data_IF_665782751529
#
_entry.id   IF_665782751529
#
_cell.length_a   1.000
_cell.length_b   1.000
_cell.length_c   1.000
_cell.angle_alpha   90.00
_cell.angle_beta   90.00
_cell.angle_gamma   90.00
#
_symmetry.space_group_name_H-M   'P 1'
#
loop_
_entity.id
_entity.type
_entity.pdbx_description
1 polymer ?
#
# COMPACT_ATOMS: atom_id res chain seq x y z
N UNK A 1 -11.88 34.81 -14.08
CA UNK A 1 -12.65 35.16 -15.92
C UNK A 1 -11.68 35.62 -16.82
N UNK A 2 -11.19 34.24 -17.29
CA UNK A 2 -10.83 34.99 -19.15
C UNK A 2 -11.11 33.56 -19.86
N UNK A 3 -12.39 33.54 -20.46
CA UNK A 3 -12.65 32.58 -21.26
C UNK A 3 -12.26 32.86 -22.75
N UNK A 4 -11.63 31.72 -23.11
CA UNK A 4 -11.11 31.87 -24.32
C UNK A 4 -11.93 30.46 -25.14
N UNK A 5 -13.01 31.40 -25.70
CA UNK A 5 -13.62 30.12 -26.72
C UNK A 5 -13.30 29.80 -27.99
N UNK A 6 -13.22 28.38 -27.96
CA UNK A 6 -12.90 27.65 -29.45
C UNK A 6 -14.23 26.75 -30.27
N UNK A 7 -15.30 27.66 -30.87
CA UNK A 7 -16.11 27.26 -31.54
C UNK A 7 -16.12 26.42 -32.64
N UNK A 8 -16.55 24.95 -32.19
CA UNK A 8 -16.97 24.06 -32.89
C UNK A 8 -17.63 22.72 -31.89
N UNK A 9 -18.90 22.39 -32.33
CA UNK A 9 -19.66 21.42 -32.23
C UNK A 9 -20.31 21.22 -30.11
N UNK A 10 -21.07 21.51 -30.04
CA UNK A 10 -22.38 20.85 -29.50
C UNK A 10 -22.54 20.16 -28.31
N UNK A 11 -22.30 19.94 -27.02
CA UNK A 11 -22.74 19.68 -26.03
C UNK A 11 -22.62 20.44 -24.80
N UNK A 12 -23.41 21.07 -24.39
CA UNK A 12 -22.60 22.04 -22.88
C UNK A 12 -22.62 20.90 -22.00
N UNK A 13 -21.67 20.77 -21.04
CA UNK A 13 -21.27 20.04 -19.90
C UNK A 13 -20.32 20.95 -19.18
N UNK A 14 -20.61 21.71 -18.33
CA UNK A 14 -19.22 22.44 -18.09
C UNK A 14 -18.46 21.76 -16.79
N UNK A 15 -17.21 21.16 -17.42
CA UNK A 15 -16.28 20.47 -16.91
C UNK A 15 -15.34 21.22 -15.67
N UNK A 16 -15.74 21.18 -14.48
CA UNK A 16 -14.76 21.71 -13.68
C UNK A 16 -13.57 20.70 -12.87
N UNK A 17 -12.20 21.02 -13.20
CA UNK A 17 -11.17 20.02 -12.61
C UNK A 17 -11.08 20.23 -11.61
N UNK A 18 -11.10 19.11 -10.34
CA UNK A 18 -10.70 19.64 -8.77
C UNK A 18 -9.35 18.60 -8.74
N UNK A 19 -8.51 19.41 -8.28
CA UNK A 19 -7.26 18.46 -7.84
C UNK A 19 -7.21 18.01 -6.38
N UNK A 20 -7.55 16.89 -6.27
CA UNK A 20 -7.05 16.31 -4.87
C UNK A 20 -5.58 15.21 -5.22
N UNK A 21 -4.47 15.60 -4.57
CA UNK A 21 -3.82 14.29 -3.93
C UNK A 21 -2.61 13.75 -5.80
N UNK A 22 -2.58 14.36 -6.75
CA UNK A 22 -2.15 14.38 -7.93
C UNK A 22 -3.10 13.63 -8.34
N UNK A 23 -3.87 13.02 -8.42
CA UNK A 23 -4.28 12.11 -9.46
C UNK A 23 -5.43 13.04 -10.37
N UNK A 24 -5.58 12.75 -11.39
CA UNK A 24 -6.43 12.99 -12.34
C UNK A 24 -8.21 12.31 -11.92
N UNK A 25 -8.42 13.15 -11.20
CA UNK A 25 -10.55 12.46 -10.85
C UNK A 25 -11.24 12.79 -11.99
N UNK A 26 -11.60 12.34 -12.67
CA UNK A 26 -13.17 12.08 -13.66
C UNK A 26 -14.50 12.24 -12.15
N UNK A 27 -14.23 13.86 -12.19
CA UNK A 27 -15.90 13.94 -11.30
C UNK A 27 -16.66 14.18 -12.55
N UNK A 28 -17.19 13.34 -12.90
CA UNK A 28 -18.48 13.90 -14.04
C UNK A 28 -19.59 13.84 -12.19
N UNK A 29 -20.79 14.82 -12.70
CA UNK A 29 -21.69 14.44 -11.38
C UNK A 29 -21.96 12.70 -12.08
N UNK A 30 -21.74 12.11 -11.15
CA UNK A 30 -22.13 10.44 -11.55
C UNK A 30 -22.79 9.91 -9.96
N UNK A 31 -23.66 9.15 -10.14
CA UNK A 31 -24.40 8.62 -9.10
C UNK A 31 -24.36 7.41 -8.80
N UNK A 32 -22.95 6.84 -7.54
CA UNK A 32 -22.47 5.79 -7.00
C UNK A 32 -23.41 5.72 -6.70
N UNK A 33 -24.41 4.03 -7.14
CA UNK A 33 -25.46 3.35 -6.64
C UNK A 33 -25.01 2.32 -5.77
N UNK A 34 -25.36 2.07 -4.85
CA UNK A 34 -24.72 1.50 -3.68
C UNK A 34 -25.50 -0.11 -4.24
N UNK A 35 -24.15 -0.86 -4.55
CA UNK A 35 -24.92 -2.51 -5.12
C UNK A 35 -24.68 -3.00 -3.75
N UNK A 36 -23.74 -3.20 -2.73
CA UNK A 36 -23.91 -3.63 -1.51
C UNK A 36 -23.17 -3.14 -0.72
N UNK A 37 -24.24 -3.39 0.36
CA UNK A 37 -23.32 -2.58 2.10
C UNK A 37 -22.75 -3.44 2.81
N UNK A 38 -21.48 -3.71 2.65
CA UNK A 38 -20.29 -4.19 3.67
C UNK A 38 -20.43 -4.66 5.24
N UNK A 39 -20.20 -3.13 5.41
CA UNK A 39 -20.75 -2.81 6.41
C UNK A 39 -20.63 -1.09 6.40
N UNK A 40 -20.75 -0.29 8.10
CA UNK A 40 -21.03 1.30 7.57
C UNK A 40 -19.90 1.87 7.01
N UNK A 41 -18.56 1.64 6.91
CA UNK A 41 -17.31 2.32 6.59
C UNK A 41 -17.01 1.76 4.96
N UNK A 42 -17.62 0.61 4.76
CA UNK A 42 -17.28 0.38 3.45
C UNK A 42 -18.55 -0.67 2.46
N UNK A 43 -18.62 0.10 1.57
CA UNK A 43 -19.50 -0.47 0.24
C UNK A 43 -19.08 -0.46 -1.33
N UNK A 44 -19.96 -1.78 -1.79
CA UNK A 44 -19.63 -2.00 -3.12
C UNK A 44 -20.46 -1.16 -3.73
N UNK A 45 -20.23 -0.20 -5.08
CA UNK A 45 -21.13 0.45 -5.89
C UNK A 45 -20.43 0.13 -7.18
N UNK A 46 -21.20 0.39 -7.98
CA UNK A 46 -21.90 0.66 -9.36
C UNK A 46 -21.07 1.68 -10.31
N UNK A 47 -20.14 2.08 -10.66
CA UNK A 47 -19.67 2.96 -11.82
C UNK A 47 -20.37 3.24 -13.08
N UNK A 48 -20.85 3.85 -13.90
CA UNK A 48 -21.75 4.39 -15.52
C UNK A 48 -21.39 3.19 -16.07
N UNK A 49 -20.64 2.09 -16.13
CA UNK A 49 -19.82 1.30 -16.98
C UNK A 49 -20.51 0.52 -16.24
N UNK A 50 -21.28 -0.30 -15.00
CA UNK A 50 -22.17 -0.84 -14.22
C UNK A 50 -20.61 -1.69 -13.97
N UNK A 51 -19.19 -1.31 -13.57
CA UNK A 51 -18.32 -1.96 -12.58
C UNK A 51 -18.27 -1.64 -11.33
N UNK A 52 -17.71 -3.20 -10.54
CA UNK A 52 -17.87 -3.11 -9.18
C UNK A 52 -16.72 -2.38 -8.62
N UNK A 53 -17.19 -1.44 -7.83
CA UNK A 53 -15.82 -0.68 -7.13
C UNK A 53 -16.26 -1.00 -5.43
N UNK A 54 -14.95 -0.78 -4.82
CA UNK A 54 -14.86 -0.49 -3.47
C UNK A 54 -15.07 0.75 -3.15
N UNK A 55 -15.55 0.97 -2.25
CA UNK A 55 -15.89 2.67 -1.75
C UNK A 55 -15.56 2.37 -0.50
N UNK A 56 -14.48 3.08 0.48
CA UNK A 56 -14.46 3.29 1.90
C UNK A 56 -14.71 4.80 2.73
N UNK A 57 -14.72 5.07 3.20
CA UNK A 57 -15.54 6.42 4.34
C UNK A 57 -16.15 6.17 5.76
N UNK A 58 -15.63 7.26 6.62
CA UNK A 58 -16.85 7.53 7.97
C UNK A 58 -17.98 7.30 7.93
N UNK A 59 -18.93 6.27 8.01
CA UNK A 59 -20.03 6.38 8.09
C UNK A 59 -20.82 6.61 6.94
N UNK A 60 -20.08 6.12 6.03
CA UNK A 60 -20.57 6.04 4.70
C UNK A 60 -21.70 5.26 4.43
N UNK A 61 -22.46 4.28 4.47
CA UNK A 61 -23.00 3.36 4.83
C UNK A 61 -23.94 3.26 5.65
N UNK A 62 -23.90 4.44 6.55
CA UNK A 62 -24.95 4.67 8.36
C UNK A 62 -26.44 4.56 7.71
N UNK A 63 -27.03 3.77 7.69
CA UNK A 63 -28.47 3.57 7.82
C UNK A 63 -28.85 4.07 6.04
N UNK A 64 -27.97 3.11 4.94
CA UNK A 64 -28.16 3.03 3.62
C UNK A 64 -28.21 1.54 3.39
N UNK A 65 -29.29 1.55 2.12
CA UNK A 65 -29.34 0.46 1.51
C UNK A 65 -28.79 0.31 0.36
N UNK A 66 -28.99 -0.82 -0.20
CA UNK A 66 -28.60 -1.29 -1.89
C UNK A 66 -29.74 -0.20 -2.86
N UNK A 67 -29.01 0.36 -3.68
CA UNK A 67 -29.99 1.42 -4.30
C UNK A 67 -29.79 2.78 -4.52
N UNK A 68 -29.37 3.27 -2.92
CA UNK A 68 -28.94 4.35 -2.31
C UNK A 68 -27.50 5.11 -3.07
N UNK A 69 -28.13 6.30 -3.25
CA UNK A 69 -26.62 7.44 -3.85
C UNK A 69 -26.36 7.24 -2.45
N UNK A 70 -24.69 7.58 -2.48
CA UNK A 70 -23.83 7.99 -2.11
C UNK A 70 -23.76 9.39 -1.77
N UNK A 71 -23.21 10.14 -0.55
CA UNK A 71 -22.86 11.11 -0.60
C UNK A 71 -20.88 11.13 -0.40
N UNK A 72 -20.56 11.63 -2.01
CA UNK A 72 -19.03 12.08 -2.11
C UNK A 72 -18.43 13.03 -1.10
N UNK A 73 -18.84 13.65 -0.53
CA UNK A 73 -17.98 14.40 1.12
C UNK A 73 -17.64 13.21 1.93
N UNK A 74 -18.56 11.39 1.72
CA UNK A 74 -18.05 11.11 2.98
C UNK A 74 -16.88 9.87 2.18
N UNK A 75 -16.66 10.25 1.11
CA UNK A 75 -15.99 9.10 0.70
C UNK A 75 -14.51 9.53 0.97
N UNK A 76 -13.46 8.22 1.50
CA UNK A 76 -12.16 8.75 1.86
C UNK A 76 -11.48 8.00 0.55
N UNK A 77 -12.01 6.74 0.39
CA UNK A 77 -11.20 6.19 -0.89
C UNK A 77 -11.97 5.16 -1.53
N UNK A 78 -11.28 5.00 -2.61
CA UNK A 78 -11.90 4.09 -3.80
C UNK A 78 -10.87 2.86 -4.65
N UNK A 79 -11.31 1.86 -4.87
CA UNK A 79 -10.74 1.18 -5.50
C UNK A 79 -11.85 0.54 -6.61
N UNK A 80 -11.04 0.61 -7.72
CA UNK A 80 -11.80 0.24 -8.87
C UNK A 80 -10.81 -1.15 -9.87
N UNK A 81 -11.12 -2.24 -9.51
CA UNK A 81 -10.32 -3.63 -9.95
C UNK A 81 -11.07 -3.77 -11.18
N UNK A 82 -10.07 -4.92 -12.33
CA UNK A 82 -10.65 -5.11 -13.01
C UNK A 82 -11.62 -6.41 -13.83
N UNK A 83 -12.04 -7.18 -12.07
CA UNK A 83 -12.73 -8.26 -11.98
C UNK A 83 -13.63 -8.02 -10.90
N UNK A 84 -14.61 -8.21 -10.98
CA UNK A 84 -16.09 -8.20 -9.86
C UNK A 84 -15.47 -9.25 -8.46
N UNK A 85 -15.18 -10.33 -9.03
CA UNK A 85 -14.67 -11.26 -8.29
C UNK A 85 -13.40 -10.92 -7.23
N UNK A 86 -12.31 -9.77 -7.77
CA UNK A 86 -11.61 -9.27 -7.01
C UNK A 86 -12.28 -8.64 -6.31
N UNK A 87 -13.59 -7.92 -6.61
CA UNK A 87 -13.45 -6.69 -5.60
C UNK A 87 -14.78 -7.15 -4.80
N UNK A 88 -15.52 -8.36 -4.43
CA UNK A 88 -16.25 -8.68 -3.73
C UNK A 88 -14.97 -9.78 -2.69
N UNK A 89 -14.15 -10.35 -3.12
CA UNK A 89 -12.85 -10.84 -2.47
C UNK A 89 -12.06 -9.39 -1.48
N UNK A 90 -12.16 -8.46 -1.96
CA UNK A 90 -11.41 -6.95 -1.52
C UNK A 90 -12.51 -6.80 -0.58
N UNK A 91 -13.44 -6.25 -0.95
CA UNK A 91 -14.65 -5.80 0.01
C UNK A 91 -14.61 -6.59 1.01
N UNK A 92 -15.22 -7.94 1.07
CA UNK A 92 -15.32 -8.47 2.46
C UNK A 92 -13.68 -8.78 3.56
N UNK A 93 -12.60 -8.76 2.76
CA UNK A 93 -11.32 -7.99 3.59
C UNK A 93 -11.52 -7.44 4.35
N UNK A 94 -11.88 -5.54 3.65
CA UNK A 94 -12.06 -4.87 4.19
C UNK A 94 -12.91 -4.20 5.06
N UNK A 95 -13.98 -5.00 4.93
CA UNK A 95 -15.24 -5.12 5.85
C UNK A 95 -14.81 -5.85 7.37
N UNK A 96 -14.11 -6.78 7.21
CA UNK A 96 -13.14 -6.85 9.22
C UNK A 96 -12.54 -5.99 9.62
N UNK A 97 -11.69 -5.22 8.58
CA UNK A 97 -10.58 -4.18 9.24
C UNK A 97 -11.40 -2.42 10.09
N UNK A 98 -11.03 -2.54 11.04
CA UNK A 98 -11.71 -1.04 11.79
C UNK A 98 -11.37 -0.11 10.66
N UNK A 99 -12.23 1.00 10.20
CA UNK A 99 -11.42 2.35 9.85
C UNK A 99 -11.02 3.42 10.52
N UNK A 100 -10.57 2.97 11.68
CA UNK A 100 -9.33 3.76 11.99
C UNK A 100 -7.74 2.76 11.93
N UNK A 101 -7.74 1.83 11.40
CA UNK A 101 -6.68 1.04 10.99
C UNK A 101 -6.60 1.36 9.97
N UNK A 102 -7.66 1.48 8.26
CA UNK A 102 -7.23 1.77 7.51
C UNK A 102 -7.04 3.35 6.87
N UNK A 103 -8.03 4.25 7.70
CA UNK A 103 -7.28 5.54 8.05
C UNK A 103 -5.81 5.88 8.37
N UNK A 104 -5.52 4.81 9.35
CA UNK A 104 -3.80 5.06 9.90
C UNK A 104 -2.98 4.25 8.40
N UNK A 105 -3.36 3.00 7.81
CA UNK A 105 -2.67 2.88 7.11
C UNK A 105 -2.69 3.41 5.88
N UNK A 106 -3.60 4.00 4.99
CA UNK A 106 -3.13 5.13 4.19
C UNK A 106 -2.59 6.17 4.41
N UNK A 107 -2.38 7.21 5.80
CA UNK A 107 -1.24 8.10 6.52
C UNK A 107 -0.23 7.57 5.88
N UNK A 108 0.11 6.50 6.69
CA UNK A 108 1.54 5.63 6.38
C UNK A 108 1.85 5.93 4.65
N UNK A 109 0.83 5.56 4.05
CA UNK A 109 1.64 5.08 3.13
C UNK A 109 2.03 6.41 2.30
N UNK A 110 0.66 7.20 2.23
CA UNK A 110 1.07 8.63 1.71
C UNK A 110 3.07 9.24 2.76
N UNK A 111 2.79 8.99 3.47
CA UNK A 111 4.12 9.47 3.89
C UNK A 111 5.31 8.62 3.24
N UNK A 112 5.24 7.66 2.84
CA UNK A 112 5.74 6.76 2.56
C UNK A 112 6.27 7.08 0.91
N UNK A 113 5.06 7.24 0.03
CA UNK A 113 4.99 7.74 -1.34
C UNK A 113 5.84 9.05 -1.60
N UNK A 114 5.36 10.06 -0.59
CA UNK A 114 6.26 11.24 -0.17
C UNK A 114 7.88 11.39 -0.07
N UNK A 115 8.50 9.93 -0.03
CA UNK A 115 9.94 9.75 0.71
C UNK A 115 10.11 8.41 -0.35
N UNK A 116 9.59 7.85 -0.86
CA UNK A 116 10.08 6.74 -2.01
C UNK A 116 9.43 6.67 -3.00
N UNK A 117 8.81 7.72 -3.14
CA UNK A 117 8.17 8.00 -4.88
C UNK A 117 7.26 6.80 -5.46
N UNK A 118 7.25 5.86 -5.95
CA UNK A 118 6.17 5.49 -6.83
C UNK A 118 6.13 4.16 -6.02
N UNK A 119 4.93 3.85 -5.64
CA UNK A 119 4.58 2.51 -4.75
C UNK A 119 3.49 1.56 -5.67
N UNK A 120 3.40 0.36 -5.61
CA UNK A 120 2.41 0.39 -6.24
C UNK A 120 0.89 0.28 -5.25
N UNK A 121 -0.19 0.12 -6.08
CA UNK A 121 -1.45 0.04 -4.93
C UNK A 121 -2.01 -1.06 -4.47
N UNK A 122 -1.39 -2.00 -5.05
CA UNK A 122 -1.70 -3.07 -3.26
C UNK A 122 -0.91 -2.96 -2.37
N UNK A 123 -0.12 -2.37 -2.67
CA UNK A 123 0.33 -1.72 -1.08
C UNK A 123 -0.95 -1.72 0.02
N UNK A 124 -1.78 -0.80 -0.64
CA UNK A 124 -2.79 -0.60 0.50
C UNK A 124 -3.28 -2.00 1.31
N UNK A 125 -3.54 -2.95 0.24
CA UNK A 125 -4.42 -4.39 1.16
C UNK A 125 -3.26 -4.74 1.18
N UNK A 126 -1.99 -4.98 1.28
CA UNK A 126 -1.09 -6.08 2.18
C UNK A 126 -0.56 -5.32 3.69
N UNK A 127 -0.45 -3.81 3.39
CA UNK A 127 -0.12 -3.14 4.50
C UNK A 127 -1.38 -2.77 5.48
N UNK A 128 -2.43 -2.74 4.98
CA UNK A 128 -3.28 -2.66 6.15
C UNK A 128 -3.87 -3.93 6.66
N UNK A 129 -4.11 -5.20 6.06
CA UNK A 129 -4.11 -6.46 6.24
C UNK A 129 -2.91 -7.04 7.55
N UNK A 130 -1.39 -6.41 7.17
CA UNK A 130 -0.27 -6.50 8.02
C UNK A 130 -0.65 -6.12 9.23
N UNK A 131 -1.39 -4.40 8.94
CA UNK A 131 -1.36 -3.77 10.62
C UNK A 131 -2.44 -3.97 10.97
N UNK A 132 -3.61 -4.63 10.50
CA UNK A 132 -4.37 -5.24 11.28
C UNK A 132 -4.10 -6.35 12.21
N UNK A 133 -3.87 -7.25 12.16
CA UNK A 133 -3.15 -8.33 12.12
C UNK A 133 -2.17 -8.08 13.45
N UNK A 134 -1.23 -7.01 13.01
CA UNK A 134 -0.04 -7.06 13.96
C UNK A 134 -0.56 -6.13 15.43
N UNK A 135 -1.12 -5.50 15.30
CA UNK A 135 -2.56 -4.77 16.12
C UNK A 135 -3.45 -5.71 16.64
N UNK A 136 -3.86 -6.31 16.21
CA UNK A 136 -4.53 -7.50 17.27
C UNK A 136 -3.75 -8.78 17.64
N UNK A 137 -2.52 -8.83 17.05
CA UNK A 137 -1.47 -9.62 18.27
C UNK A 137 -1.08 -9.15 19.25
N UNK A 138 -0.17 -7.26 19.20
CA UNK A 138 0.11 -6.87 20.08
C UNK A 138 -0.78 -7.08 20.92
N UNK A 139 -2.45 -6.58 20.86
CA UNK A 139 -3.05 -6.54 22.05
C UNK A 139 -3.34 -8.33 22.31
N UNK A 140 -3.03 -9.02 22.05
CA UNK A 140 -3.14 -10.58 22.76
C UNK A 140 -2.05 -11.13 23.48
N UNK A 141 -0.84 -10.14 23.64
CA UNK A 141 0.32 -10.09 23.87
C UNK A 141 1.05 -11.31 22.98
N UNK A 142 0.76 -11.22 21.87
CA UNK A 142 1.57 -12.27 20.89
C UNK A 142 2.53 -11.61 20.01
N UNK A 143 3.98 -11.81 20.58
CA UNK A 143 5.17 -11.48 20.33
C UNK A 143 5.33 -11.95 18.88
N UNK A 144 5.75 -11.54 17.67
CA UNK A 144 6.16 -11.96 16.86
C UNK A 144 7.98 -11.41 16.26
N UNK A 145 8.74 -12.05 16.22
CA UNK A 145 10.10 -11.86 15.28
C UNK A 145 10.47 -11.88 14.42
N UNK A 146 11.32 -10.70 14.11
CA UNK A 146 11.85 -10.52 12.34
C UNK A 146 13.06 -11.07 12.78
N UNK A 147 13.59 -12.10 12.02
CA UNK A 147 14.25 -12.86 11.72
C UNK A 147 16.06 -11.64 10.84
N UNK A 148 15.31 -11.05 10.53
CA UNK A 148 15.73 -10.58 9.18
C UNK A 148 16.24 -9.38 9.62
N UNK A 149 15.68 -8.90 11.05
CA UNK A 149 15.60 -7.26 11.32
C UNK A 149 16.87 -6.32 11.17
N UNK A 150 17.74 -7.12 11.77
CA UNK A 150 19.38 -6.50 11.33
C UNK A 150 19.44 -6.32 10.06
N UNK A 151 20.01 -7.14 8.89
CA UNK A 151 19.46 -6.80 7.84
C UNK A 151 18.96 -5.95 7.24
N UNK A 152 16.92 -5.90 7.42
CA UNK A 152 16.34 -4.88 6.83
C UNK A 152 16.73 -3.56 7.39
N UNK A 153 16.95 -3.26 8.35
CA UNK A 153 18.23 -1.87 9.23
C UNK A 153 18.96 -1.91 7.93
N UNK A 154 19.68 -2.48 7.91
CA UNK A 154 21.34 -2.40 7.13
C UNK A 154 20.67 -2.00 5.40
N UNK A 155 20.22 -2.75 4.85
CA UNK A 155 19.87 -2.90 3.47
C UNK A 155 18.66 -2.20 3.02
N UNK A 156 17.86 -2.00 4.00
CA UNK A 156 17.00 -0.72 3.49
C UNK A 156 16.52 0.43 4.52
N UNK A 157 17.59 1.18 4.86
CA UNK A 157 17.28 2.26 5.84
C UNK A 157 16.79 2.63 6.12
N UNK A 158 15.99 3.52 4.61
CA UNK A 158 15.24 4.69 4.45
C UNK A 158 13.46 3.83 4.92
N UNK A 159 13.43 2.58 4.19
CA UNK A 159 11.95 1.80 4.36
C UNK A 159 11.72 1.21 6.09
N UNK A 160 12.55 0.82 6.85
CA UNK A 160 13.12 0.53 7.99
C UNK A 160 12.73 1.96 9.09
N UNK A 161 13.19 3.14 8.58
CA UNK A 161 12.72 4.73 9.21
C UNK A 161 11.29 4.84 9.06
N UNK A 162 11.15 4.73 7.72
CA UNK A 162 9.25 4.50 7.56
C UNK A 162 8.66 3.62 8.68
N UNK A 163 9.49 2.18 8.33
CA UNK A 163 8.60 1.26 9.77
C UNK A 163 8.55 2.23 11.17
N UNK A 164 9.35 2.86 11.41
CA UNK A 164 9.30 3.24 12.58
C UNK A 164 8.58 4.37 13.12
N UNK A 165 8.18 5.19 11.95
CA UNK A 165 7.31 5.85 11.86
C UNK A 165 6.09 5.21 12.20
N UNK A 166 5.57 4.87 11.44
CA UNK A 166 4.58 4.11 11.40
C UNK A 166 4.26 3.37 12.30
N UNK A 167 5.20 2.66 13.18
CA UNK A 167 4.92 2.15 14.77
C UNK A 167 4.50 3.74 15.71
N UNK A 168 5.03 4.47 15.15
CA UNK A 168 5.02 5.85 16.55
C UNK A 168 3.38 6.32 15.67
N UNK A 169 2.68 6.34 14.02
CA UNK A 169 1.89 6.84 14.18
C UNK A 169 0.42 5.73 14.26
N UNK A 170 1.08 4.92 14.75
CA UNK A 170 -0.17 3.21 15.08
C UNK A 170 -0.29 3.65 16.90
N UNK A 171 1.09 4.01 17.18
CA UNK A 171 0.90 3.93 18.96
C UNK A 171 0.04 5.08 19.23
N UNK A 172 0.30 6.41 18.37
CA UNK A 172 -0.14 7.63 19.00
C UNK A 172 -1.76 7.57 18.08
N UNK A 173 -2.43 7.60 17.42
CA UNK A 173 -3.65 6.71 16.54
C UNK A 173 -4.69 6.04 17.12
N UNK A 174 -4.04 4.65 17.75
CA UNK A 174 -4.54 3.59 18.14
C UNK A 174 -4.51 3.24 19.39
N UNK A 175 -3.63 3.62 20.36
CA UNK A 175 -3.12 3.53 21.68
C UNK A 175 -2.37 2.65 21.82
N UNK A 176 -1.75 1.50 19.80
CA UNK A 176 -1.11 0.67 20.57
C UNK A 176 0.37 0.46 20.26
N UNK A 177 1.29 -0.14 20.82
CA UNK A 177 2.51 0.32 20.66
C UNK A 177 2.64 -1.22 20.18
N UNK A 178 3.68 -0.87 18.70
CA UNK A 178 4.00 -2.44 18.39
C UNK A 178 5.21 -2.36 18.66
N UNK A 179 5.66 -3.89 18.62
CA UNK A 179 7.66 -4.25 18.88
C UNK A 179 8.74 -3.31 17.43
N UNK A 180 9.56 -3.37 17.82
CA UNK A 180 10.48 -2.80 16.84
C UNK A 180 10.54 -4.10 15.42
N UNK A 181 10.26 -5.26 15.47
CA UNK A 181 10.27 -5.97 14.44
C UNK A 181 9.30 -6.15 13.58
N UNK A 182 8.12 -5.17 14.09
CA UNK A 182 6.93 -4.84 13.06
C UNK A 182 7.34 -3.49 12.04
N UNK A 183 8.52 -2.78 12.63
CA UNK A 183 9.17 -1.92 11.94
C UNK A 183 9.98 -2.83 10.62
N UNK A 184 10.32 -3.64 11.26
CA UNK A 184 10.74 -4.78 9.92
C UNK A 184 9.93 -5.41 8.39
N UNK A 185 8.86 -5.70 9.46
CA UNK A 185 7.93 -5.93 8.74
C UNK A 185 6.75 -5.21 7.29
N UNK A 186 6.82 -3.84 7.97
CA UNK A 186 6.33 -2.78 7.33
C UNK A 186 7.54 -2.18 6.33
N UNK A 187 8.42 -2.27 6.71
CA UNK A 187 9.91 -2.31 5.71
C UNK A 187 9.76 -2.72 4.49
N UNK A 188 9.73 -4.30 4.55
CA UNK A 188 9.67 -5.55 3.80
C UNK A 188 8.13 -4.68 2.49
N UNK A 189 7.33 -4.86 3.75
CA UNK A 189 6.04 -4.52 1.96
C UNK A 189 6.13 -2.99 1.90
N UNK A 190 6.86 -1.91 2.14
CA UNK A 190 7.26 -1.11 1.26
C UNK A 190 8.23 -1.66 0.08
N UNK A 191 9.12 -2.84 0.75
CA UNK A 191 9.84 -2.76 -0.55
C UNK A 191 9.65 -3.39 -1.67
N UNK A 192 8.76 -4.99 -1.25
CA UNK A 192 7.70 -5.51 -1.96
C UNK A 192 6.96 -4.32 -2.71
N UNK A 193 6.48 -3.39 -2.67
CA UNK A 193 5.76 -2.54 -3.15
C UNK A 193 6.58 -1.31 -4.54
N UNK A 194 8.09 -0.99 -3.74
CA UNK A 194 8.60 -0.70 -4.59
C UNK A 194 8.99 -1.60 -5.87
N UNK A 195 9.23 -2.64 -5.61
CA UNK A 195 10.13 -3.65 -6.47
C UNK A 195 8.88 -4.16 -7.58
N UNK A 196 7.30 -4.11 -7.16
CA UNK A 196 6.74 -4.72 -7.67
C UNK A 196 6.73 -6.63 -8.12
N UNK A 197 7.21 -6.56 -6.66
CA UNK A 197 7.48 -8.28 -6.43
C UNK A 197 6.48 -8.94 -5.37
N UNK A 198 6.75 -9.85 -4.96
CA UNK A 198 5.97 -10.70 -3.62
C UNK A 198 6.98 -10.90 -2.75
N UNK A 199 5.73 -10.68 -1.48
CA UNK A 199 7.21 -10.98 -0.49
C UNK A 199 7.82 -11.91 -0.27
N UNK A 200 7.39 -12.92 -0.31
CA UNK A 200 8.54 -14.21 -0.27
C UNK A 200 9.66 -14.08 -1.49
N UNK A 201 9.65 -13.60 -2.87
CA UNK A 201 10.80 -13.16 -3.26
C UNK A 201 11.46 -12.00 -2.47
N UNK A 202 11.37 -10.88 -2.16
CA UNK A 202 11.71 -9.98 -1.39
C UNK A 202 12.35 -10.47 0.05
N UNK A 203 12.19 -11.44 0.84
CA UNK A 203 12.71 -12.02 2.13
C UNK A 203 13.56 -13.11 1.35
N UNK A 204 13.44 -13.70 0.06
CA UNK A 204 14.53 -14.24 -0.70
C UNK A 204 15.68 -14.00 -0.77
N UNK A 205 15.33 -12.62 -1.46
CA UNK A 205 16.63 -11.88 -2.36
C UNK A 205 17.03 -11.26 -0.77
N UNK A 206 16.55 -10.80 -0.18
CA UNK A 206 17.50 -10.22 1.14
C UNK A 206 18.22 -11.10 2.15
N UNK A 207 17.79 -12.62 1.99
CA UNK A 207 18.47 -13.05 2.68
C UNK A 207 20.28 -14.07 1.49
N UNK A 208 19.82 -13.89 0.07
CA UNK A 208 20.53 -14.09 -0.23
C UNK A 208 21.89 -12.62 0.00
N UNK A 209 21.27 -11.50 -0.37
CA UNK A 209 22.03 -10.18 -0.10
C UNK A 209 22.93 -10.38 1.05
N UNK A 210 22.58 -11.10 1.87
CA UNK A 210 23.17 -11.23 3.50
C UNK A 210 24.42 -12.24 3.57
N UNK A 211 23.90 -13.24 2.76
CA UNK A 211 25.20 -14.63 2.63
C UNK A 211 26.30 -13.89 1.51
N UNK A 212 25.34 -13.38 0.19
CA UNK A 212 27.13 -12.85 -0.25
C UNK A 212 28.12 -11.21 0.09
N UNK A 213 26.97 -10.69 0.74
CA UNK A 213 27.65 -9.81 1.68
C UNK A 213 28.84 -10.65 2.87
N UNK A 214 28.53 -11.16 3.63
CA UNK A 214 28.98 -12.33 4.11
C UNK A 214 30.29 -12.36 3.50
N UNK A 215 29.77 -13.37 2.53
CA UNK A 215 31.38 -14.01 1.61
C UNK A 215 31.93 -12.91 1.22
N UNK A 216 31.73 -12.23 0.33
CA UNK A 216 32.89 -10.62 0.06
C UNK A 216 33.41 -10.36 1.73
N UNK A 217 32.92 -10.37 2.25
CA UNK A 217 33.46 -9.27 3.43
C UNK A 217 34.71 -10.49 4.21
N UNK A 218 34.36 -11.71 4.24
CA UNK A 218 35.00 -12.42 4.69
C UNK A 218 36.55 -13.20 3.20
N UNK A 219 35.92 -13.40 1.81
CA UNK A 219 37.01 -13.64 0.98
C UNK A 219 37.98 -11.96 1.25
N UNK A 220 37.45 -11.02 0.93
CA UNK A 220 38.54 -10.14 1.20
C UNK A 220 39.16 -9.48 2.27
N UNK A 221 38.96 -10.10 3.51
CA UNK A 221 38.98 -9.74 4.82
C UNK A 221 38.96 -7.88 4.72
N UNK A 222 38.09 -7.10 4.39
CA UNK A 222 37.03 -5.99 4.68
C UNK A 222 36.22 -5.90 5.37
N UNK A 223 36.35 -4.39 5.67
CA UNK A 223 35.11 -4.05 6.74
C UNK A 223 34.34 -2.59 5.91
N UNK A 224 32.86 -3.17 5.73
CA UNK A 224 32.05 -2.31 4.91
C UNK A 224 32.10 -0.85 5.75
N UNK A 225 32.33 0.34 5.31
CA UNK A 225 31.93 1.27 5.08
C UNK A 225 30.22 1.87 4.67
N UNK A 226 29.20 1.21 5.61
CA UNK A 226 27.59 1.43 4.93
C UNK A 226 27.51 2.90 4.80
N UNK A 227 28.50 3.87 4.94
CA UNK A 227 27.99 5.22 4.46
C UNK A 227 28.39 5.71 3.15
N UNK A 228 29.63 4.39 2.74
CA UNK A 228 30.39 4.88 1.50
C UNK A 228 29.55 4.81 0.24
N UNK A 229 29.76 5.35 -1.08
CA UNK A 229 29.34 5.30 -1.88
C UNK A 229 29.18 4.18 -2.63
N UNK A 230 30.25 3.65 -2.10
CA UNK A 230 30.85 2.29 -3.01
C UNK A 230 30.58 0.75 -2.41
N UNK A 231 29.79 1.00 -1.04
CA UNK A 231 29.02 0.09 -0.30
C UNK A 231 27.48 0.70 -0.90
N UNK A 232 27.12 1.98 -1.18
CA UNK A 232 25.44 1.73 -1.35
C UNK A 232 25.24 1.38 -2.98
N UNK A 233 26.22 1.31 -3.69
CA UNK A 233 26.06 1.54 -5.17
C UNK A 233 26.34 -0.28 -5.18
N UNK A 234 26.93 -0.81 -4.21
CA UNK A 234 26.80 -2.38 -4.02
C UNK A 234 25.61 -3.36 -4.03
N UNK A 235 25.06 -2.77 -2.68
CA UNK A 235 24.08 -2.83 -2.02
C UNK A 235 23.12 -2.57 -3.07
N UNK A 236 23.12 -1.52 -3.52
CA UNK A 236 21.76 -0.95 -4.70
C UNK A 236 21.64 -2.28 -5.94
N UNK A 237 23.21 -2.59 -6.73
CA UNK A 237 23.02 -3.57 -7.77
C UNK A 237 22.75 -5.09 -7.08
N UNK A 238 23.11 -5.52 -6.12
CA UNK A 238 22.35 -6.57 -5.28
C UNK A 238 21.42 -6.85 -5.38
N UNK A 239 20.42 -5.37 -4.84
CA UNK A 239 18.79 -5.77 -4.57
C UNK A 239 18.08 -5.59 -5.75
N UNK A 240 19.05 -5.37 -7.11
CA UNK A 240 18.20 -5.44 -7.94
C UNK A 240 18.51 -6.85 -9.44
N UNK A 241 19.91 -7.36 -8.17
CA UNK A 241 20.30 -8.92 -8.62
C UNK A 241 19.18 -9.84 -9.05
N UNK A 242 18.13 -10.12 -9.76
CA UNK A 242 17.52 -11.01 -10.12
C UNK A 242 18.62 -12.25 -10.44
N UNK A 243 18.35 -12.96 -9.42
CA UNK A 243 19.72 -14.80 -10.40
C UNK A 243 18.82 -15.34 -11.57
N UNK A 244 19.23 -15.70 -12.57
CA UNK A 244 18.63 -16.24 -14.15
C UNK A 244 17.85 -17.31 -13.38
N UNK A 245 17.11 -17.90 -12.41
CA UNK A 245 17.13 -18.95 -12.19
C UNK A 245 15.02 -18.83 -11.88
N UNK A 246 14.83 -17.14 -12.03
CA UNK A 246 13.48 -17.16 -11.32
C UNK A 246 12.86 -17.31 -12.51
N UNK A 247 12.96 -16.89 -13.88
CA UNK A 247 12.20 -17.42 -15.34
C UNK A 247 12.05 -18.68 -16.05
N UNK A 248 12.92 -19.48 -15.25
CA UNK A 248 12.58 -20.84 -15.18
C UNK A 248 11.60 -21.76 -15.35
N UNK A 249 10.58 -21.01 -14.79
CA UNK A 249 9.45 -21.88 -13.96
C UNK A 249 7.66 -21.17 -14.36
N UNK A 250 7.90 -19.82 -15.56
CA UNK A 250 6.78 -19.44 -16.02
C UNK A 250 6.24 -19.68 -17.50
N UNK A 251 7.08 -20.42 -18.10
CA UNK A 251 6.47 -20.82 -19.20
C UNK A 251 6.54 -22.22 -19.44
N UNK A 252 5.16 -23.05 -18.98
CA UNK A 252 5.04 -24.49 -19.59
C UNK A 252 3.53 -24.72 -19.06
N UNK A 253 3.16 -24.67 -20.19
CA UNK A 253 1.43 -25.19 -20.80
C UNK A 253 0.77 -23.73 -20.37
#
# INVERSE_FOLDING_TARGET
MRVLDCNCCGRQNLITWRFVGGQVFFVSGVYMQIAKVLNNNVVVVLDEHRREQVVMGRGLAFQKRPGDVLDDSKIEKVFALQSDELVGRLGELLSQIPLEVMTTCDRIIDLARGRLGKLQESLYITLTDHCHFAIERQKKGIALRNVLLWEIKRLYPKEFALGQEARAIIAKRLGVELAEDEAGFIALHLVTAQLNSEMPEVMHVTRVMQEILQLVKYQLQLNYDEESLSYQRFVTHLKFFRPADADAHGGGR
#
